data_IF_238174371185
#
_entry.id   IF_238174371185
#
_cell.length_a   1.000
_cell.length_b   1.000
_cell.length_c   1.000
_cell.angle_alpha   90.00
_cell.angle_beta   90.00
_cell.angle_gamma   90.00
#
_symmetry.space_group_name_H-M   'P 1'
#
loop_
_entity.id
_entity.type
_entity.pdbx_description
1 polymer ?
#
# COMPACT_ATOMS: atom_id res chain seq x y z
N UNK A 1 16.24 16.09 -5.11
CA UNK A 1 16.67 14.59 -6.04
C UNK A 1 17.20 13.89 -5.14
N UNK A 2 18.54 13.55 -4.70
CA UNK A 2 19.02 12.40 -3.47
C UNK A 2 18.43 12.12 -2.37
N UNK A 3 17.37 13.42 -1.55
CA UNK A 3 16.34 12.89 -0.69
C UNK A 3 15.35 11.82 -0.84
N UNK A 4 14.71 11.91 -1.99
CA UNK A 4 13.86 11.30 -2.28
C UNK A 4 14.22 9.70 -2.64
N UNK A 5 15.29 9.87 -3.09
CA UNK A 5 16.12 8.24 -3.83
C UNK A 5 16.51 7.82 -2.50
N UNK A 6 17.04 8.13 -1.22
CA UNK A 6 17.45 7.84 -0.12
C UNK A 6 16.05 7.22 0.78
N UNK A 7 14.98 8.09 1.15
CA UNK A 7 13.86 7.63 1.52
C UNK A 7 13.07 6.12 0.36
N UNK A 8 13.08 6.02 -0.79
CA UNK A 8 12.45 4.86 -1.30
C UNK A 8 13.87 3.70 -1.37
N UNK A 9 14.98 4.16 -1.34
CA UNK A 9 15.82 2.69 -1.02
C UNK A 9 15.89 2.08 0.99
N UNK A 10 15.54 3.36 1.80
CA UNK A 10 14.55 2.58 3.09
C UNK A 10 13.45 1.99 3.29
N UNK A 11 12.54 2.68 2.53
CA UNK A 11 11.24 2.12 2.69
C UNK A 11 11.07 0.26 1.70
N UNK A 12 12.33 0.57 1.04
CA UNK A 12 12.63 -0.52 -0.01
C UNK A 12 13.40 -1.91 1.01
N UNK A 13 14.58 -1.28 2.06
CA UNK A 13 14.77 -2.35 3.04
C UNK A 13 14.01 -2.56 3.80
N UNK A 14 13.06 -0.92 4.57
CA UNK A 14 12.35 -1.42 5.90
C UNK A 14 11.05 -2.55 4.93
N UNK A 15 10.71 -2.52 3.60
CA UNK A 15 9.77 -3.26 3.34
C UNK A 15 10.37 -4.95 2.95
N UNK A 16 11.68 -5.29 3.06
CA UNK A 16 12.22 -6.54 2.64
C UNK A 16 12.57 -6.99 4.40
N UNK A 17 12.79 -6.07 4.71
CA UNK A 17 13.24 -6.39 6.23
C UNK A 17 11.81 -7.04 6.88
N UNK A 18 10.56 -6.49 6.51
CA UNK A 18 9.21 -7.24 7.22
C UNK A 18 8.97 -8.77 6.29
N UNK A 19 9.11 -8.51 4.91
CA UNK A 19 8.69 -9.60 4.27
C UNK A 19 9.82 -10.65 4.69
N UNK A 20 10.90 -10.54 5.29
CA UNK A 20 11.55 -11.63 5.80
C UNK A 20 11.13 -12.06 7.10
N UNK A 21 10.87 -10.60 8.02
CA UNK A 21 9.70 -10.84 9.52
C UNK A 21 8.58 -11.74 9.39
N UNK A 22 7.96 -11.88 8.43
CA UNK A 22 6.68 -11.98 7.95
C UNK A 22 6.96 -13.98 7.69
N UNK A 23 8.26 -14.13 7.42
CA UNK A 23 8.69 -15.86 6.79
C UNK A 23 8.38 -15.14 5.08
N UNK A 24 7.89 -14.27 4.62
CA UNK A 24 7.98 -14.30 2.99
C UNK A 24 8.89 -15.35 2.38
N UNK A 25 8.42 -15.91 1.04
CA UNK A 25 9.49 -16.71 0.36
C UNK A 25 10.40 -15.90 -0.23
N UNK A 26 11.72 -16.60 -0.01
CA UNK A 26 12.73 -15.95 -0.52
C UNK A 26 12.78 -15.00 -2.31
N UNK A 27 12.01 -15.77 -3.06
CA UNK A 27 11.99 -15.55 -4.25
C UNK A 27 11.21 -14.00 -4.22
N UNK A 28 10.70 -13.86 -3.66
CA UNK A 28 9.23 -12.38 -3.87
C UNK A 28 9.96 -11.45 -2.89
N UNK A 29 11.25 -11.50 -1.84
CA UNK A 29 11.41 -10.45 -1.17
C UNK A 29 11.84 -9.19 -2.06
N UNK A 30 12.09 -9.37 -2.94
CA UNK A 30 13.24 -8.41 -3.84
C UNK A 30 11.70 -7.51 -4.47
N UNK A 31 10.71 -8.08 -4.83
CA UNK A 31 9.52 -7.95 -5.37
C UNK A 31 8.79 -7.21 -4.34
N UNK A 32 8.73 -7.57 -3.17
CA UNK A 32 7.99 -7.38 -1.82
C UNK A 32 8.70 -5.63 -1.32
N UNK A 33 9.68 -5.73 -1.62
CA UNK A 33 10.61 -4.00 -1.26
C UNK A 33 10.34 -3.27 -2.56
N UNK A 34 10.13 -4.01 -4.01
CA UNK A 34 9.76 -2.66 -4.94
C UNK A 34 8.79 -2.32 -4.53
N UNK A 35 7.27 -2.66 -3.63
CA UNK A 35 6.04 -2.84 -3.88
C UNK A 35 5.94 -1.37 -2.76
N UNK A 36 6.68 -1.63 -1.54
CA UNK A 36 6.98 -0.67 -0.89
C UNK A 36 7.78 0.96 -0.86
N UNK A 37 8.73 0.72 -1.70
CA UNK A 37 9.46 1.84 -2.52
C UNK A 37 8.50 2.72 -3.39
N UNK A 38 7.86 1.67 -4.33
CA UNK A 38 6.66 2.37 -5.23
C UNK A 38 5.26 3.56 -4.63
N UNK A 39 4.94 2.54 -3.38
CA UNK A 39 4.14 2.99 -2.79
C UNK A 39 4.35 3.83 -1.88
N UNK A 40 5.57 4.15 -1.39
CA UNK A 40 6.36 5.26 -0.63
C UNK A 40 6.44 6.67 -1.91
N UNK A 41 7.13 6.17 -2.75
CA UNK A 41 7.39 7.62 -3.84
C UNK A 41 5.88 8.28 -4.24
N UNK A 42 4.77 7.41 -4.49
CA UNK A 42 4.35 7.94 -4.84
C UNK A 42 3.08 8.67 -3.54
N UNK A 43 3.61 8.00 -2.36
CA UNK A 43 3.03 8.79 -1.54
C UNK A 43 3.42 9.72 -1.08
N UNK A 44 4.57 10.49 -1.31
CA UNK A 44 5.64 11.79 -1.30
C UNK A 44 5.28 12.79 -2.43
N UNK A 45 4.73 11.99 -3.47
CA UNK A 45 4.47 12.92 -4.87
C UNK A 45 2.75 13.65 -4.42
N UNK A 46 1.59 12.57 -4.04
CA UNK A 46 0.52 12.99 -3.57
C UNK A 46 0.71 13.71 -2.35
N UNK A 47 1.38 13.84 -1.35
CA UNK A 47 1.24 14.75 0.16
C UNK A 47 1.62 16.12 -0.43
N UNK A 48 2.64 16.01 -1.39
CA UNK A 48 3.02 16.87 -1.99
C UNK A 48 2.12 18.09 -3.24
N UNK A 49 1.27 17.23 -3.97
CA UNK A 49 -0.05 17.68 -4.72
C UNK A 49 -0.94 18.28 -4.32
N UNK A 50 -1.31 17.23 -3.11
CA UNK A 50 -2.44 17.42 -1.78
C UNK A 50 -2.57 18.29 -0.79
N UNK A 51 -1.18 18.50 -0.52
CA UNK A 51 -1.24 19.23 0.65
C UNK A 51 -1.54 18.18 2.20
N UNK A 52 -1.50 16.70 2.03
CA UNK A 52 -2.63 16.30 2.51
C UNK A 52 -1.84 14.95 3.04
N UNK A 53 -1.45 14.44 4.23
CA UNK A 53 -1.03 13.54 4.95
C UNK A 53 -1.79 12.04 4.21
N UNK A 54 -3.01 12.10 4.58
CA UNK A 54 -4.01 11.41 4.45
C UNK A 54 -4.73 10.54 3.10
N UNK A 55 -4.60 11.59 2.07
CA UNK A 55 -4.48 11.67 0.67
C UNK A 55 -2.97 10.75 0.11
N UNK A 56 -2.11 11.45 0.42
CA UNK A 56 -0.95 10.65 0.14
C UNK A 56 -0.64 9.64 0.54
N UNK A 57 -1.20 8.94 1.40
CA UNK A 57 -0.96 7.59 2.14
C UNK A 57 -2.38 6.76 1.91
N UNK A 58 -3.34 7.13 1.47
CA UNK A 58 -4.12 6.49 0.38
C UNK A 58 -4.00 6.27 -0.64
N UNK A 59 -2.92 6.54 -1.29
CA UNK A 59 -2.96 6.54 -2.96
C UNK A 59 -1.34 5.76 -3.02
N UNK A 60 -0.68 6.21 -1.88
CA UNK A 60 0.50 5.12 -1.64
C UNK A 60 0.20 3.65 -1.31
N UNK A 61 -0.64 3.66 -0.55
CA UNK A 61 -1.17 2.10 -0.63
C UNK A 61 -2.06 1.16 -1.34
N UNK A 62 -2.74 2.25 -2.13
CA UNK A 62 -3.52 1.57 -3.57
C UNK A 62 -2.54 1.58 -4.16
N UNK A 63 -1.22 2.33 -4.37
CA UNK A 63 -0.69 1.54 -5.90
C UNK A 63 0.10 0.30 -4.88
N UNK A 64 0.47 0.49 -3.75
CA UNK A 64 1.24 -0.51 -2.75
C UNK A 64 -0.14 -1.95 -3.38
N UNK A 65 -1.43 -1.95 -2.67
CA UNK A 65 -2.41 -2.75 -3.05
C UNK A 65 -2.32 -3.25 -4.49
N UNK A 66 -2.16 -2.44 -5.48
CA UNK A 66 -1.95 -2.85 -6.67
C UNK A 66 -1.11 -3.56 -7.36
N UNK A 67 -0.14 -3.19 -6.87
CA UNK A 67 1.85 -3.74 -7.21
C UNK A 67 1.55 -5.49 -6.71
N UNK A 68 0.94 -5.35 -5.57
CA UNK A 68 1.19 -6.21 -4.55
C UNK A 68 -0.20 -7.77 -5.65
N UNK A 69 -1.64 -7.29 -5.79
CA UNK A 69 -2.26 -7.93 -6.54
C UNK A 69 -1.90 -8.79 -8.19
N UNK A 70 -0.60 -7.21 -8.69
CA UNK A 70 -0.26 -7.54 -10.03
C UNK A 70 1.03 -8.65 -10.00
N UNK A 71 1.43 -8.21 -9.09
CA UNK A 71 2.94 -9.75 -7.98
C UNK A 71 2.24 -10.90 -7.97
N UNK A 72 0.75 -11.00 -7.30
CA UNK A 72 0.64 -12.18 -7.18
C UNK A 72 0.69 -13.20 -8.03
N UNK A 73 -0.37 -12.18 -9.31
CA UNK A 73 -0.68 -12.90 -10.47
C UNK A 73 1.15 -13.80 -11.33
N UNK A 74 1.85 -12.74 -11.34
CA UNK A 74 3.18 -12.83 -12.39
C UNK A 74 4.26 -13.88 -11.19
N UNK A 75 3.96 -14.00 -10.17
CA UNK A 75 4.79 -14.76 -9.31
C UNK A 75 3.89 -16.17 -8.80
N UNK A 76 2.72 -16.32 -8.85
CA UNK A 76 1.76 -17.07 -8.74
C UNK A 76 1.94 -17.59 -6.73
N UNK A 77 2.19 -16.47 -6.49
CA UNK A 77 1.86 -15.98 -4.51
C UNK A 77 0.68 -15.55 -4.35
N UNK A 78 0.54 -15.75 -3.11
CA UNK A 78 -0.60 -14.83 -2.50
C UNK A 78 0.04 -13.14 -2.47
N UNK A 79 -0.96 -12.46 -2.60
CA UNK A 79 -0.96 -11.50 -2.63
C UNK A 79 -0.07 -10.49 -1.59
N UNK A 80 -0.76 -11.08 -0.42
CA UNK A 80 -0.82 -11.16 1.48
C UNK A 80 0.81 -10.78 1.27
N UNK A 81 1.68 -11.41 0.58
CA UNK A 81 2.84 -11.81 0.46
C UNK A 81 3.87 -10.57 0.48
N UNK A 82 3.05 -9.88 -0.82
CA UNK A 82 3.73 -8.55 -1.72
C UNK A 82 2.71 -6.93 -0.44
N UNK A 83 1.45 -7.46 -0.57
CA UNK A 83 0.95 -6.28 -0.29
C UNK A 83 1.01 -5.45 1.43
N UNK A 84 0.80 -6.74 2.49
CA UNK A 84 1.64 -6.62 3.52
C UNK A 84 2.85 -6.00 3.72
N UNK A 85 3.78 -6.17 3.96
CA UNK A 85 5.31 -6.05 4.16
C UNK A 85 5.10 -4.38 3.26
N UNK A 86 4.50 -4.30 1.83
CA UNK A 86 4.63 -3.02 0.98
C UNK A 86 3.82 -1.68 1.54
N UNK A 87 2.85 -2.00 2.42
CA UNK A 87 2.15 -0.95 3.14
C UNK A 87 2.90 -0.67 4.57
N UNK A 88 3.91 -1.09 5.07
CA UNK A 88 4.43 -1.10 5.97
C UNK A 88 4.92 0.37 6.17
N UNK A 89 6.15 0.74 5.53
CA UNK A 89 6.34 2.15 5.11
C UNK A 89 5.51 3.02 5.64
N UNK A 90 4.10 2.94 5.41
CA UNK A 90 3.06 4.16 4.98
C UNK A 90 2.21 4.20 6.33
N UNK A 91 2.28 3.22 7.31
CA UNK A 91 1.98 2.84 8.54
C UNK A 91 2.01 4.04 9.43
N UNK A 92 1.68 4.65 9.95
CA UNK A 92 1.83 6.11 11.14
C UNK A 92 2.30 5.45 12.22
N UNK A 93 3.44 4.94 12.28
CA UNK A 93 4.24 4.33 13.46
C UNK A 93 4.75 5.39 15.09
N UNK A 94 5.44 6.16 13.91
CA UNK A 94 6.17 7.34 14.83
C UNK A 94 4.47 8.19 15.21
N UNK A 95 3.39 8.51 14.70
CA UNK A 95 1.82 9.15 14.69
C UNK A 95 1.70 8.51 16.45
N UNK A 96 1.75 7.14 15.97
CA UNK A 96 1.11 6.15 17.17
C UNK A 96 2.06 6.50 18.91
N UNK A 97 3.11 6.81 18.36
CA UNK A 97 3.96 6.23 19.43
C UNK A 97 4.32 7.94 19.72
N UNK A 98 3.95 9.07 19.37
CA UNK A 98 3.66 10.87 19.75
C UNK A 98 2.32 10.38 20.45
N UNK A 99 1.34 10.08 19.84
CA UNK A 99 0.08 10.41 20.71
C UNK A 99 -0.01 9.26 22.12
N UNK A 100 1.01 8.24 22.13
CA UNK A 100 0.85 7.96 23.17
C UNK A 100 1.53 8.65 24.42
N UNK A 101 2.68 9.05 23.58
CA UNK A 101 4.06 10.17 24.94
C UNK A 101 2.68 11.15 25.18
N UNK A 102 2.86 11.93 23.90
CA UNK A 102 0.89 12.65 24.92
C UNK A 102 0.37 12.41 25.88
N UNK A 103 -0.22 11.51 25.79
CA UNK A 103 -1.38 11.11 26.87
C UNK A 103 -0.53 10.89 28.18
N UNK A 104 0.47 9.73 28.64
CA UNK A 104 1.19 10.04 29.58
C UNK A 104 1.87 11.46 29.73
N UNK A 105 1.83 12.33 29.13
CA UNK A 105 2.50 13.87 29.20
C UNK A 105 1.08 14.78 29.94
N UNK A 106 -0.02 13.75 29.81
CA UNK A 106 -1.44 14.58 30.45
C UNK A 106 -1.44 15.38 29.31
N UNK A 107 -0.83 15.55 28.30
CA UNK A 107 -1.21 16.80 26.83
C UNK A 107 -2.30 16.55 25.99
N UNK A 108 -3.61 16.12 25.96
CA UNK A 108 -4.58 15.45 26.09
C UNK A 108 -5.37 16.51 24.53
N UNK A 109 -4.85 17.86 24.29
CA UNK A 109 -4.93 18.27 23.14
C UNK A 109 -3.86 18.06 21.69
N UNK A 110 -3.04 17.91 22.54
CA UNK A 110 -1.76 17.90 21.28
C UNK A 110 -1.90 15.81 20.81
N UNK A 111 -2.64 14.99 21.97
CA UNK A 111 -2.99 13.42 21.87
C UNK A 111 -3.65 13.15 20.88
N UNK A 112 -4.66 14.13 21.30
CA UNK A 112 -5.95 14.07 20.02
C UNK A 112 -5.68 15.03 18.70
N UNK A 113 -5.16 15.73 18.58
CA UNK A 113 -4.75 16.20 17.15
C UNK A 113 -3.65 15.08 16.91
N UNK A 114 -2.82 14.71 17.02
CA UNK A 114 -1.89 13.70 16.41
C UNK A 114 -2.45 12.15 16.38
N UNK A 115 -3.57 12.17 17.39
CA UNK A 115 -3.97 10.79 17.55
C UNK A 115 -5.28 10.67 16.47
N UNK A 116 -5.94 11.32 16.26
CA UNK A 116 -6.97 11.79 15.06
C UNK A 116 -6.33 11.37 13.84
N UNK A 117 -5.15 12.32 13.72
CA UNK A 117 -4.37 12.61 12.70
C UNK A 117 -3.92 10.88 11.84
N UNK A 118 -3.24 10.45 12.89
CA UNK A 118 -2.71 9.07 13.03
C UNK A 118 -4.01 7.95 12.70
N UNK A 119 -5.16 7.98 13.50
CA UNK A 119 -6.25 6.80 12.96
C UNK A 119 -6.49 6.88 11.97
N UNK A 120 -7.05 8.50 11.13
CA UNK A 120 -7.64 8.44 9.87
C UNK A 120 -6.36 7.81 9.03
N UNK A 121 -5.10 8.42 9.34
CA UNK A 121 -3.99 7.80 8.08
C UNK A 121 -4.25 5.87 7.91
N UNK A 122 -4.24 5.40 9.14
CA UNK A 122 -4.80 4.27 9.57
C UNK A 122 -6.07 3.39 8.93
N UNK A 123 -6.71 4.41 9.20
CA UNK A 123 -8.32 4.00 8.11
C UNK A 123 -7.81 4.43 6.75
N UNK A 124 -6.97 5.47 6.00
CA UNK A 124 -7.18 5.50 4.80
C UNK A 124 -6.55 4.38 4.00
N UNK A 125 -4.62 3.92 5.14
CA UNK A 125 -4.81 2.59 4.25
C UNK A 125 -5.62 1.20 4.13
N UNK A 126 -6.35 1.23 5.09
CA UNK A 126 -7.32 0.05 5.03
C UNK A 126 -8.10 -0.06 4.33
N UNK A 127 -9.20 1.46 3.76
CA UNK A 127 -9.50 1.35 2.50
C UNK A 127 -8.95 1.06 1.44
N UNK A 128 -7.83 1.99 1.43
CA UNK A 128 -6.48 2.05 -0.19
C UNK A 128 -6.54 0.20 -0.28
N UNK A 129 -6.27 -0.59 0.73
CA UNK A 129 -5.89 -2.14 0.10
C UNK A 129 -7.89 -2.59 -0.07
N UNK A 130 -8.63 -2.26 0.57
CA UNK A 130 -10.02 -2.95 0.09
C UNK A 130 -10.20 -2.62 -1.31
N UNK A 131 -9.91 -0.94 -1.89
CA UNK A 131 -10.31 -0.21 -3.11
C UNK A 131 -9.41 -1.23 -3.91
N UNK A 132 -8.13 -1.56 -3.54
CA UNK A 132 -7.21 -2.33 -4.76
C UNK A 132 -7.91 -3.73 -5.03
N UNK A 133 -7.84 -4.12 -3.88
CA UNK A 133 -8.52 -5.59 -4.47
C UNK A 133 -10.00 -5.81 -5.09
N UNK A 134 -10.56 -4.66 -4.63
CA UNK A 134 -12.12 -4.74 -5.32
C UNK A 134 -12.02 -4.16 -6.94
N UNK A 135 -10.58 -2.96 -7.57
CA UNK A 135 -10.49 -2.95 -8.42
C UNK A 135 -9.55 -3.88 -9.23
N UNK A 136 -8.79 -4.82 -8.66
CA UNK A 136 -8.05 -5.56 -9.06
C UNK A 136 -9.61 -7.18 -9.48
N UNK A 137 -10.32 -7.32 -9.14
CA UNK A 137 -11.52 -7.98 -8.99
C UNK A 137 -12.04 -8.09 -10.61
N UNK A 138 -12.81 -6.45 -10.51
CA UNK A 138 -13.57 -6.15 -11.08
C UNK A 138 -12.77 -5.96 -12.63
N UNK A 139 -11.25 -5.70 -12.84
CA UNK A 139 -10.83 -5.97 -14.10
C UNK A 139 -10.18 -7.46 -14.35
N UNK A 140 -10.55 -8.47 -13.57
CA UNK A 140 -10.41 -10.01 -13.71
C UNK A 140 -12.23 -10.34 -14.25
N UNK A 141 -13.23 -10.10 -13.75
CA UNK A 141 -13.89 -10.31 -14.41
C UNK A 141 -14.54 -9.91 -15.64
N UNK A 142 -14.28 -8.72 -15.53
CA UNK A 142 -14.30 -7.74 -17.36
C UNK A 142 -12.96 -8.43 -18.42
N UNK A 143 -12.08 -9.11 -18.07
CA UNK A 143 -11.40 -9.80 -18.57
C UNK A 143 -11.54 -11.01 -19.48
N UNK A 144 -12.65 -11.62 -18.03
CA UNK A 144 -13.07 -12.98 -18.48
C UNK A 144 -14.52 -13.18 -19.20
N UNK A 145 -15.23 -11.92 -19.31
CA UNK A 145 -16.05 -11.79 -20.47
C UNK A 145 -16.03 -11.11 -21.63
N UNK A 146 -14.87 -10.34 -21.70
CA UNK A 146 -13.98 -10.16 -23.17
C UNK A 146 -13.86 -11.34 -23.93
N UNK A 147 -12.99 -12.26 -23.07
CA UNK A 147 -12.64 -13.75 -23.39
C UNK A 147 -13.95 -14.67 -23.75
N UNK A 148 -14.66 -14.70 -23.18
CA UNK A 148 -16.11 -15.52 -23.50
C UNK A 148 -16.59 -14.95 -24.63
N UNK A 149 -16.66 -13.10 -24.76
CA UNK A 149 -17.56 -13.11 -25.80
C UNK A 149 -17.12 -13.07 -26.76
N UNK A 150 -15.51 -13.30 -27.22
CA UNK A 150 -14.78 -13.65 -28.07
C UNK A 150 -14.83 -15.05 -28.57
N UNK A 151 -15.23 -16.17 -27.95
CA UNK A 151 -15.66 -17.78 -27.81
C UNK A 151 -17.08 -17.81 -29.08
N UNK A 152 -17.98 -16.75 -28.34
CA UNK A 152 -19.07 -17.34 -29.24
C UNK A 152 -19.12 -16.78 -30.66
N UNK A 153 -19.87 -17.69 -31.70
CA UNK A 153 -19.43 -17.59 -33.04
C UNK A 153 -20.50 -16.55 -33.70
N UNK A 154 -20.60 -16.01 -34.69
CA UNK A 154 -20.66 -14.45 -35.01
C UNK A 154 -22.20 -15.26 -35.09
N UNK A 155 -23.24 -14.98 -34.96
CA UNK A 155 -24.76 -14.85 -34.91
C UNK A 155 -25.60 -14.69 -36.22
N UNK A 156 -24.75 -14.46 -37.29
CA UNK A 156 -24.89 -14.12 -38.56
C UNK A 156 -25.11 -15.41 -39.18
N UNK A 157 -26.10 -15.82 -39.60
CA UNK A 157 -26.80 -16.82 -40.33
C UNK A 157 -28.01 -16.82 -40.96
#
# INVERSE_FOLDING_TARGET
MIFYIKQALYAFLSTVGFAVLFNGPKDTLVNAGTCGAIGWLVNIIAKYLSNSSIVGTFLGATTAGLLGEAYAKIFKKPATVFIVPGIIPLVPGAGMYYTMLALIKKNFITAADIGSQTIFTAFSIAIAVIVSSSINRAIMKYREYIKQKKQLPDGSN
#
